data_IF_756295334381
#
_entry.id   IF_756295334381
#
_cell.length_a   1.000
_cell.length_b   1.000
_cell.length_c   1.000
_cell.angle_alpha   90.00
_cell.angle_beta   90.00
_cell.angle_gamma   90.00
#
_symmetry.space_group_name_H-M   'P 1'
#
loop_
_entity.id
_entity.type
_entity.pdbx_description
1 polymer ?
#
# COMPACT_ATOMS: atom_id res chain seq x y z
N UNK A 1 -29.72 -8.30 19.47
CA UNK A 1 -29.93 -7.32 18.13
C UNK A 1 -28.14 -7.03 17.71
N UNK A 2 -28.28 -8.09 16.69
CA UNK A 2 -26.58 -8.35 16.28
C UNK A 2 -26.31 -6.81 15.63
N UNK A 3 -25.27 -6.14 15.94
CA UNK A 3 -24.24 -4.90 15.23
C UNK A 3 -23.54 -5.98 14.58
N UNK A 4 -23.82 -5.61 12.91
CA UNK A 4 -22.54 -6.87 11.69
C UNK A 4 -21.75 -5.78 11.46
N UNK A 5 -20.30 -5.55 12.35
CA UNK A 5 -19.51 -4.48 11.68
C UNK A 5 -18.58 -5.48 11.65
N UNK A 6 -18.42 -5.48 9.94
CA UNK A 6 -16.97 -6.34 9.25
C UNK A 6 -15.87 -5.33 8.40
N UNK A 7 -15.01 -5.26 8.94
CA UNK A 7 -13.99 -4.18 8.12
C UNK A 7 -13.15 -5.01 7.25
N UNK A 8 -12.93 -4.34 5.73
CA UNK A 8 -12.05 -4.96 5.10
C UNK A 8 -10.65 -4.67 5.34
N UNK A 9 -9.77 -5.13 5.53
CA UNK A 9 -8.32 -4.95 5.10
C UNK A 9 -7.85 -4.44 3.75
N UNK A 10 -7.30 -3.66 3.43
CA UNK A 10 -6.59 -2.47 2.05
C UNK A 10 -7.04 -3.84 0.90
N UNK A 11 -8.26 -3.91 0.72
CA UNK A 11 -8.68 -4.63 -0.34
C UNK A 11 -8.02 -3.86 -1.99
N UNK A 12 -6.62 -4.23 -1.65
CA UNK A 12 -5.94 -3.20 -3.66
C UNK A 12 -6.71 -4.02 -4.33
N UNK A 13 -8.01 -4.56 -4.34
CA UNK A 13 -9.32 -4.14 -5.67
C UNK A 13 -9.18 -2.44 -5.77
N UNK A 14 -9.18 -2.07 -6.87
CA UNK A 14 -9.94 -0.91 -7.37
C UNK A 14 -10.79 -1.72 -7.29
N UNK A 15 -12.05 -0.44 -6.08
CA UNK A 15 -13.74 -1.35 -6.54
C UNK A 15 -14.77 -2.60 -6.54
N UNK A 16 -14.23 -3.18 -5.92
CA UNK A 16 -15.58 -3.90 -5.64
C UNK A 16 -16.67 -3.92 -4.74
N UNK A 17 -17.73 -2.82 -4.76
CA UNK A 17 -18.47 -2.50 -4.55
C UNK A 17 -19.84 -3.64 -4.34
N UNK A 18 -20.32 -4.09 -3.37
CA UNK A 18 -21.43 -5.20 -3.18
C UNK A 18 -22.27 -4.98 -4.16
N UNK A 19 -22.47 -6.41 -4.57
CA UNK A 19 -23.78 -6.76 -5.45
C UNK A 19 -25.15 -6.31 -5.04
N UNK A 20 -26.01 -5.23 -4.84
CA UNK A 20 -27.28 -5.39 -4.27
C UNK A 20 -28.12 -4.17 -4.92
N UNK A 21 -27.80 -3.72 -6.38
CA UNK A 21 -29.21 -3.46 -6.76
C UNK A 21 -29.06 -3.61 -8.40
N UNK A 22 -29.84 -4.26 -9.03
CA UNK A 22 -30.13 -4.51 -10.51
C UNK A 22 -31.01 -4.36 -11.08
N UNK A 23 -31.95 -3.31 -12.04
CA UNK A 23 -32.87 -3.29 -12.87
C UNK A 23 -32.47 -3.19 -14.11
N UNK A 24 -31.68 -4.64 -14.46
CA UNK A 24 -32.20 -4.83 -15.92
C UNK A 24 -31.78 -3.92 -17.13
N UNK A 25 -30.25 -3.66 -16.98
CA UNK A 25 -29.50 -3.11 -18.26
C UNK A 25 -28.24 -3.53 -18.02
N UNK A 26 -27.31 -4.61 -18.54
CA UNK A 26 -26.06 -4.92 -18.72
C UNK A 26 -25.07 -4.05 -18.77
N UNK A 27 -24.10 -3.73 -17.99
CA UNK A 27 -23.01 -2.61 -18.28
C UNK A 27 -22.34 -3.33 -18.38
N UNK A 28 -20.84 -3.48 -19.05
CA UNK A 28 -19.84 -4.28 -19.01
C UNK A 28 -18.17 -3.55 -18.44
N UNK A 29 -17.76 -4.56 -17.26
CA UNK A 29 -16.21 -4.59 -17.11
C UNK A 29 -15.22 -3.53 -16.92
N UNK A 30 -15.87 -2.01 -16.82
CA UNK A 30 -14.98 -1.24 -17.30
C UNK A 30 -14.11 -0.08 -16.25
N UNK A 31 -13.67 -0.20 -15.33
CA UNK A 31 -13.21 1.29 -14.39
C UNK A 31 -11.90 0.82 -13.99
N UNK A 32 -11.12 1.99 -13.30
CA UNK A 32 -9.94 2.20 -13.24
C UNK A 32 -8.64 0.57 -12.96
N UNK A 33 -7.28 0.36 -13.25
CA UNK A 33 -6.45 1.42 -13.57
C UNK A 33 -6.89 2.74 -14.26
N UNK A 34 -6.75 3.56 -13.39
CA UNK A 34 -7.26 5.38 -13.78
C UNK A 34 -8.24 5.06 -14.80
N UNK A 35 -9.53 5.06 -14.29
CA UNK A 35 -10.73 4.85 -15.74
C UNK A 35 -10.31 4.38 -16.97
N UNK A 36 -8.63 3.59 -17.40
CA UNK A 36 -8.16 3.09 -18.09
C UNK A 36 -8.44 3.25 -19.62
N UNK A 37 -9.25 4.43 -19.78
CA UNK A 37 -10.26 4.49 -20.75
C UNK A 37 -11.04 5.87 -20.75
N UNK A 38 -10.06 6.90 -20.56
CA UNK A 38 -11.00 8.32 -20.34
C UNK A 38 -11.08 9.12 -19.03
N UNK A 39 -10.15 9.57 -18.51
CA UNK A 39 -10.14 10.27 -17.05
C UNK A 39 -10.74 11.61 -17.62
N UNK A 40 -11.10 12.14 -17.06
CA UNK A 40 -11.05 13.85 -17.13
C UNK A 40 -12.27 14.05 -16.09
N UNK A 41 -12.08 15.09 -15.19
CA UNK A 41 -11.35 16.00 -15.26
C UNK A 41 -10.87 16.49 -13.36
N UNK A 42 -12.27 16.47 -12.98
CA UNK A 42 -12.72 17.35 -11.94
C UNK A 42 -13.27 16.67 -10.71
N UNK A 43 -12.85 14.98 -11.14
CA UNK A 43 -12.42 14.66 -9.86
C UNK A 43 -11.16 13.39 -9.32
N UNK A 44 -10.33 14.19 -10.60
CA UNK A 44 -8.88 13.35 -10.35
C UNK A 44 -8.58 13.74 -9.49
N UNK A 45 -8.87 14.90 -8.35
CA UNK A 45 -8.13 15.31 -7.03
C UNK A 45 -8.12 14.17 -6.40
N UNK A 46 -7.15 13.59 -6.45
CA UNK A 46 -6.38 12.90 -5.11
C UNK A 46 -6.36 11.93 -4.98
N UNK A 47 -5.61 10.97 -4.28
CA UNK A 47 -4.59 10.80 -5.03
C UNK A 47 -4.20 9.41 -6.01
N UNK A 48 -4.11 9.54 -7.05
CA UNK A 48 -3.57 8.35 -8.32
C UNK A 48 -2.89 7.65 -7.83
N UNK A 49 -2.04 8.17 -6.95
CA UNK A 49 -1.21 6.94 -6.24
C UNK A 49 -0.91 7.53 -4.86
N UNK A 50 -1.15 6.38 -4.55
CA UNK A 50 -0.64 5.90 -2.89
C UNK A 50 0.79 5.53 -2.78
N UNK A 51 1.24 6.86 -1.78
CA UNK A 51 2.97 6.51 -1.48
C UNK A 51 2.83 6.31 0.16
N UNK A 52 3.26 5.30 0.48
CA UNK A 52 3.82 5.44 2.04
C UNK A 52 4.71 4.90 2.63
N UNK A 53 5.70 4.99 3.28
CA UNK A 53 6.68 4.50 4.02
C UNK A 53 6.15 4.25 5.28
N UNK A 54 6.26 2.40 5.63
CA UNK A 54 6.12 2.22 7.68
C UNK A 54 7.67 2.22 7.82
N UNK A 55 7.88 2.59 9.71
CA UNK A 55 8.66 2.56 9.77
C UNK A 55 8.42 1.80 11.45
N UNK A 56 9.60 0.54 11.36
CA UNK A 56 8.92 -0.25 12.62
C UNK A 56 10.03 0.52 14.12
N UNK A 57 8.82 2.01 14.11
CA UNK A 57 9.46 2.50 15.30
C UNK A 57 8.40 3.32 15.88
N UNK A 58 8.08 4.04 17.05
CA UNK A 58 7.05 5.21 17.56
C UNK A 58 7.56 6.36 16.80
N UNK A 59 6.31 7.21 16.61
CA UNK A 59 6.70 8.68 16.12
C UNK A 59 7.16 9.71 15.98
N UNK A 60 7.41 9.17 18.22
CA UNK A 60 8.90 9.97 18.38
C UNK A 60 9.78 9.82 18.22
N UNK A 61 10.49 8.52 17.67
CA UNK A 61 11.47 8.09 16.95
C UNK A 61 11.90 8.74 16.03
N UNK A 62 11.18 8.21 14.91
CA UNK A 62 10.89 8.56 13.38
C UNK A 62 10.68 10.14 13.02
N UNK A 63 9.89 10.79 13.63
CA UNK A 63 9.64 12.52 13.13
C UNK A 63 10.79 13.03 13.56
N UNK A 64 11.98 13.54 14.37
CA UNK A 64 13.02 13.91 14.60
C UNK A 64 14.11 13.43 13.26
N UNK A 65 14.22 12.09 12.81
CA UNK A 65 15.08 11.43 11.91
C UNK A 65 13.99 12.44 10.29
N UNK A 66 13.05 12.28 10.01
CA UNK A 66 12.38 12.39 8.96
C UNK A 66 12.42 14.26 8.64
N UNK A 67 12.30 14.87 9.77
CA UNK A 67 12.40 16.38 9.45
C UNK A 67 14.26 16.78 9.15
N UNK A 68 15.01 15.92 9.29
CA UNK A 68 16.58 16.16 8.98
C UNK A 68 17.01 15.46 7.68
N UNK A 69 16.12 14.71 6.97
CA UNK A 69 15.97 14.25 5.59
C UNK A 69 16.09 15.29 4.62
N UNK A 70 17.21 15.04 3.95
CA UNK A 70 17.11 15.94 2.42
C UNK A 70 15.90 15.56 2.04
N UNK A 71 15.13 16.61 1.54
CA UNK A 71 13.80 16.31 0.67
C UNK A 71 12.74 15.87 1.41
N UNK A 72 12.74 16.25 3.05
CA UNK A 72 11.83 16.06 4.20
C UNK A 72 10.34 17.34 3.60
N UNK A 73 9.57 17.01 2.82
CA UNK A 73 8.73 18.20 2.45
C UNK A 73 8.20 18.68 4.17
N UNK A 74 7.31 19.54 4.23
CA UNK A 74 6.69 19.54 5.44
C UNK A 74 6.00 18.76 6.25
N UNK A 75 6.38 18.39 6.93
CA UNK A 75 5.81 17.29 7.88
C UNK A 75 5.32 17.63 8.99
N UNK A 76 3.62 16.78 9.33
CA UNK A 76 3.26 17.34 10.48
C UNK A 76 3.36 15.69 11.25
N UNK A 77 4.35 15.75 11.90
CA UNK A 77 3.98 14.77 12.68
C UNK A 77 2.92 14.68 13.54
N UNK A 78 2.32 13.47 13.80
CA UNK A 78 1.17 12.96 15.00
C UNK A 78 -0.12 14.02 14.34
N UNK A 79 -0.60 13.44 13.35
CA UNK A 79 -1.72 14.95 12.92
C UNK A 79 -2.53 14.47 13.22
N UNK A 80 -3.43 13.62 14.37
CA UNK A 80 -4.47 13.00 15.11
C UNK A 80 -5.20 14.40 15.85
N UNK A 81 -6.41 14.65 15.36
CA UNK A 81 -6.50 15.73 16.19
C UNK A 81 -6.59 17.26 15.39
N UNK A 82 -5.72 17.36 14.26
CA UNK A 82 -5.11 18.48 13.92
C UNK A 82 -5.30 18.77 12.64
N UNK A 83 -6.06 19.99 12.51
CA UNK A 83 -6.15 20.45 10.96
C UNK A 83 -4.95 20.63 9.97
N UNK A 84 -5.41 19.80 9.32
CA UNK A 84 -4.46 19.34 7.87
C UNK A 84 -4.50 21.05 7.61
N UNK A 85 -3.90 21.87 7.25
CA UNK A 85 -3.57 23.05 6.29
C UNK A 85 -2.60 23.19 5.10
N UNK A 86 -2.79 22.76 4.28
CA UNK A 86 -1.61 23.04 2.86
C UNK A 86 -0.47 22.12 3.44
N UNK A 87 -0.04 20.97 3.48
CA UNK A 87 0.97 20.34 3.83
C UNK A 87 1.35 19.01 2.65
N UNK A 88 2.85 19.06 2.59
CA UNK A 88 2.88 17.88 1.21
C UNK A 88 2.99 16.71 2.04
N UNK A 89 3.00 16.19 3.58
CA UNK A 89 3.36 14.58 4.01
C UNK A 89 3.10 14.70 5.54
N UNK A 90 2.08 13.63 5.72
CA UNK A 90 2.17 13.69 7.15
C UNK A 90 2.46 12.60 7.70
N UNK A 91 2.73 12.59 8.60
CA UNK A 91 2.76 11.07 10.37
C UNK A 91 2.08 10.72 10.93
N UNK A 92 1.46 9.54 11.14
CA UNK A 92 0.68 9.82 12.15
C UNK A 92 0.97 7.94 12.28
N UNK A 93 0.62 7.35 13.61
CA UNK A 93 0.78 6.41 13.91
C UNK A 93 -0.59 5.31 14.97
N UNK A 94 -1.17 4.59 14.03
CA UNK A 94 -2.21 3.90 14.94
C UNK A 94 -2.49 3.59 16.04
N UNK A 95 -3.08 3.76 16.98
CA UNK A 95 -3.39 3.16 18.36
C UNK A 95 -2.90 1.72 18.34
N UNK A 96 -1.90 1.23 19.25
CA UNK A 96 -1.30 -0.45 19.08
C UNK A 96 -1.00 -0.83 17.73
N UNK A 97 -0.93 -0.15 16.70
CA UNK A 97 0.17 -0.52 15.46
C UNK A 97 1.71 0.04 15.79
N UNK A 98 2.30 -1.20 15.52
CA UNK A 98 4.57 -1.01 16.41
C UNK A 98 4.68 0.15 14.63
N UNK A 99 3.79 0.35 13.93
CA UNK A 99 4.31 1.15 12.75
C UNK A 99 4.14 2.62 12.92
N UNK A 100 5.18 3.54 12.63
CA UNK A 100 4.83 4.81 12.36
C UNK A 100 4.78 4.86 10.53
N UNK A 101 3.67 5.68 10.11
CA UNK A 101 3.37 5.56 8.89
C UNK A 101 3.50 7.27 8.15
N UNK A 102 4.65 7.13 6.85
CA UNK A 102 4.70 8.54 6.56
C UNK A 102 3.86 8.54 5.00
N UNK A 103 3.25 9.66 4.72
CA UNK A 103 2.75 9.77 3.74
C UNK A 103 3.13 10.86 2.54
N UNK A 104 3.27 10.94 1.66
CA UNK A 104 3.29 11.54 0.36
C UNK A 104 5.02 12.24 -0.05
N UNK A 105 5.45 12.23 -1.21
CA UNK A 105 6.56 12.52 -1.88
C UNK A 105 7.66 11.50 -1.51
N UNK A 106 7.11 10.23 -1.04
CA UNK A 106 8.51 9.45 -0.40
C UNK A 106 8.48 8.42 -1.51
N UNK A 107 10.39 8.37 -1.46
CA UNK A 107 11.14 7.30 -2.51
C UNK A 107 11.24 5.79 -2.02
N UNK A 108 11.55 4.98 -2.41
CA UNK A 108 12.16 3.52 -1.83
C UNK A 108 13.64 3.97 -1.13
N UNK A 109 13.90 5.30 -1.58
CA UNK A 109 15.10 5.59 -1.18
C UNK A 109 15.31 5.93 0.42
N UNK A 110 14.33 6.82 0.68
CA UNK A 110 13.67 7.12 2.21
C UNK A 110 13.42 6.42 3.26
N UNK A 111 12.82 5.06 2.43
CA UNK A 111 12.81 3.91 3.27
C UNK A 111 13.54 3.47 3.85
N UNK A 112 14.74 3.07 2.96
CA UNK A 112 16.03 2.70 3.14
C UNK A 112 16.62 3.43 3.73
N UNK A 113 16.59 4.79 3.92
CA UNK A 113 17.20 5.70 4.88
C UNK A 113 17.08 5.37 6.14
N UNK A 114 15.36 5.63 6.73
CA UNK A 114 15.00 5.74 8.07
C UNK A 114 15.55 3.67 8.40
N UNK A 115 15.04 2.94 7.67
CA UNK A 115 15.65 1.78 7.99
C UNK A 115 17.32 1.74 9.02
N UNK A 116 17.82 2.13 8.09
CA UNK A 116 19.18 2.50 8.30
C UNK A 116 19.75 3.65 9.08
N UNK A 117 19.07 4.52 9.45
CA UNK A 117 18.98 5.77 10.67
C UNK A 117 18.28 5.13 11.79
N UNK A 118 17.67 4.44 11.81
CA UNK A 118 16.97 4.00 12.93
C UNK A 118 17.31 2.82 13.33
N UNK A 119 18.30 1.82 12.55
CA UNK A 119 18.96 0.65 12.96
C UNK A 119 17.25 -0.43 12.53
N UNK A 120 16.38 -0.42 12.53
CA UNK A 120 15.00 -0.57 12.71
C UNK A 120 14.57 -1.32 10.92
N UNK A 121 12.86 -1.96 10.78
CA UNK A 121 12.48 -2.24 9.60
C UNK A 121 11.68 -1.27 9.09
N UNK A 122 11.95 -0.92 7.92
CA UNK A 122 11.29 0.14 6.67
C UNK A 122 10.17 -0.50 5.79
N UNK A 123 8.62 -0.31 5.39
CA UNK A 123 8.35 -0.80 4.21
C UNK A 123 8.24 0.06 3.31
N UNK A 124 8.77 0.41 2.25
CA UNK A 124 8.52 1.26 0.98
C UNK A 124 6.77 0.58 0.60
N UNK A 125 5.35 1.00 0.13
CA UNK A 125 4.51 1.07 -0.50
C UNK A 125 4.32 2.15 -1.55
N UNK A 126 4.03 1.90 -2.82
CA UNK A 126 3.43 2.60 -3.64
C UNK A 126 2.64 1.67 -4.53
N UNK A 127 1.65 2.36 -4.82
CA UNK A 127 0.28 2.00 -5.71
C UNK A 127 0.07 3.23 -6.86
N UNK A 128 -0.22 2.95 -8.01
CA UNK A 128 -0.34 3.91 -9.09
C UNK A 128 -1.28 3.52 -9.88
N UNK A 129 -2.49 3.69 -9.83
CA UNK A 129 -3.94 3.40 -10.28
C UNK A 129 -3.51 3.99 -11.87
N UNK A 130 -2.95 5.01 -12.16
CA UNK A 130 -3.33 5.10 -13.56
C UNK A 130 -1.60 4.41 -14.05
N UNK A 131 -1.15 3.51 -13.79
CA UNK A 131 -0.22 2.67 -14.50
C UNK A 131 -0.49 1.06 -13.91
N UNK A 132 -1.42 0.94 -12.98
CA UNK A 132 -1.98 -0.21 -12.46
C UNK A 132 -0.45 -0.69 -11.66
N UNK A 133 0.27 -0.01 -11.32
CA UNK A 133 1.60 -0.63 -10.68
C UNK A 133 1.68 -0.32 -9.81
N UNK A 134 2.34 -1.50 -8.86
CA UNK A 134 2.59 -2.12 -7.78
C UNK A 134 4.12 -2.00 -7.25
N UNK A 135 4.65 -1.34 -6.31
CA UNK A 135 5.80 -1.70 -5.58
C UNK A 135 5.49 -2.02 -3.93
N UNK A 136 6.55 -2.60 -3.58
CA UNK A 136 6.88 -2.92 -2.58
C UNK A 136 8.11 -3.24 -2.22
N UNK A 137 8.94 -2.75 -1.05
CA UNK A 137 9.79 -2.95 -0.23
C UNK A 137 10.34 -2.93 1.17
N UNK A 138 10.97 -4.03 1.12
CA UNK A 138 11.25 -4.02 2.66
C UNK A 138 12.62 -4.13 2.95
N UNK A 139 12.44 -2.95 3.90
CA UNK A 139 14.26 -2.96 4.45
C UNK A 139 14.39 -3.13 5.69
N UNK A 140 15.67 -3.36 6.22
CA UNK A 140 16.34 -3.92 7.61
C UNK A 140 17.57 -3.59 7.56
N UNK A 141 17.95 -2.35 8.84
CA UNK A 141 19.00 -1.83 8.81
C UNK A 141 19.59 -1.29 7.63
N UNK A 142 18.69 -0.92 6.74
CA UNK A 142 19.05 0.20 5.58
C UNK A 142 20.00 -1.13 3.98
N UNK A 143 19.22 -2.17 4.37
CA UNK A 143 19.33 -3.30 3.32
C UNK A 143 17.97 -3.75 2.89
N UNK A 144 17.80 -3.88 1.36
CA UNK A 144 16.38 -4.83 1.01
C UNK A 144 16.79 -6.01 1.22
N UNK A 145 15.88 -6.61 1.68
CA UNK A 145 15.20 -7.90 2.15
C UNK A 145 14.31 -8.66 2.26
N UNK A 146 13.20 -8.19 1.26
CA UNK A 146 12.40 -8.33 0.39
C UNK A 146 11.60 -7.37 -0.65
N UNK A 147 11.75 -7.70 -1.99
CA UNK A 147 10.85 -6.86 -3.20
C UNK A 147 9.25 -7.16 -3.43
N UNK A 148 8.76 -6.81 -4.00
CA UNK A 148 7.91 -7.03 -5.26
C UNK A 148 7.26 -5.77 -5.88
N UNK A 149 7.77 -5.87 -7.15
CA UNK A 149 7.10 -5.24 -8.49
C UNK A 149 5.93 -5.96 -9.17
N UNK A 150 5.30 -5.19 -9.77
CA UNK A 150 4.18 -5.94 -10.02
C UNK A 150 3.26 -4.50 -10.56
N UNK A 151 2.97 -5.51 -12.13
CA UNK A 151 1.98 -4.57 -13.12
C UNK A 151 0.55 -5.17 -12.74
N UNK A 152 -0.60 -4.73 -12.10
CA UNK A 152 -1.77 -4.96 -12.33
C UNK A 152 -2.74 -5.65 -13.41
N UNK A 153 -2.19 -5.90 -14.51
CA UNK A 153 -2.52 -6.50 -15.93
C UNK A 153 -2.30 -7.80 -15.34
N UNK A 154 -1.63 -8.64 -14.53
CA UNK A 154 -1.59 -9.77 -14.31
C UNK A 154 -2.64 -10.68 -13.50
N UNK A 155 -3.62 -9.27 -12.74
CA UNK A 155 -4.49 -9.36 -12.09
C UNK A 155 -6.20 -9.14 -12.67
N UNK A 156 -6.09 -8.21 -13.74
CA UNK A 156 -7.10 -8.12 -14.54
C UNK A 156 -8.11 -9.82 -15.36
N UNK A 157 -8.72 -10.03 -14.96
CA UNK A 157 -9.85 -11.00 -15.83
C UNK A 157 -9.78 -11.02 -16.98
N UNK A 158 -9.51 -10.02 -17.92
CA UNK A 158 -9.51 -10.11 -19.59
C UNK A 158 -7.78 -10.96 -19.80
N UNK A 159 -7.27 -11.12 -18.91
CA UNK A 159 -5.74 -11.52 -18.92
C UNK A 159 -5.36 -13.03 -18.18
N UNK A 160 -6.49 -13.40 -17.77
CA UNK A 160 -6.29 -14.64 -17.28
C UNK A 160 -6.23 -15.84 -18.16
N UNK A 161 -6.25 -15.35 -19.46
CA UNK A 161 -5.52 -16.50 -20.17
C UNK A 161 -4.49 -16.74 -20.83
N UNK A 162 -3.34 -15.58 -19.99
CA UNK A 162 -2.32 -15.25 -20.69
C UNK A 162 -1.32 -16.19 -19.96
N UNK A 163 -0.52 -16.51 -20.84
CA UNK A 163 0.45 -17.52 -20.79
C UNK A 163 1.45 -16.78 -19.79
N UNK A 164 1.62 -16.89 -18.85
CA UNK A 164 2.48 -15.95 -17.65
C UNK A 164 3.77 -17.02 -17.52
N UNK A 165 4.71 -16.52 -18.03
CA UNK A 165 6.33 -17.41 -17.93
C UNK A 165 7.29 -16.83 -17.00
N UNK A 166 7.31 -18.20 -15.82
CA UNK A 166 8.46 -17.92 -14.79
C UNK A 166 9.62 -18.01 -15.07
N UNK A 167 10.63 -17.05 -15.07
CA UNK A 167 11.48 -16.56 -14.93
C UNK A 167 12.17 -16.33 -14.13
N UNK A 168 13.35 -17.32 -13.78
CA UNK A 168 14.65 -17.03 -13.00
C UNK A 168 15.15 -15.51 -13.41
N UNK A 169 15.06 -14.18 -11.83
CA UNK A 169 16.25 -13.10 -12.02
C UNK A 169 17.47 -13.53 -12.34
N UNK A 170 18.49 -13.15 -13.10
CA UNK A 170 19.87 -13.37 -13.72
C UNK A 170 20.76 -12.72 -12.80
N UNK A 171 20.42 -12.48 -11.72
CA UNK A 171 21.08 -11.70 -10.95
C UNK A 171 21.82 -13.29 -9.41
N UNK A 172 22.36 -12.56 -8.72
CA UNK A 172 22.85 -13.08 -7.65
C UNK A 172 22.12 -13.29 -6.59
N UNK A 173 20.95 -12.60 -6.90
CA UNK A 173 19.95 -12.01 -5.51
C UNK A 173 18.27 -13.59 -5.47
N UNK A 174 18.67 -14.26 -6.33
CA UNK A 174 17.61 -15.18 -6.55
C UNK A 174 16.16 -14.54 -6.44
N UNK A 175 15.77 -14.16 -7.19
CA UNK A 175 14.59 -13.49 -7.65
C UNK A 175 14.07 -14.32 -8.17
N UNK A 176 12.41 -14.29 -9.06
CA UNK A 176 11.98 -14.53 -9.72
C UNK A 176 10.78 -13.82 -10.28
N UNK A 177 10.41 -13.70 -11.93
CA UNK A 177 9.43 -13.12 -12.09
C UNK A 177 8.47 -13.50 -13.19
N UNK A 178 7.62 -12.42 -13.95
CA UNK A 178 6.58 -13.07 -14.35
C UNK A 178 6.97 -12.11 -15.72
N UNK A 179 6.89 -12.74 -17.18
CA UNK A 179 6.98 -12.32 -18.49
C UNK A 179 5.35 -12.51 -18.99
N UNK A 180 5.04 -11.56 -19.14
CA UNK A 180 3.95 -11.35 -20.82
C UNK A 180 4.34 -10.83 -22.25
N UNK A 181 4.75 -11.61 -23.19
CA UNK A 181 5.39 -11.04 -24.26
C UNK A 181 6.25 -10.91 -24.45
N UNK A 182 7.43 -11.34 -23.29
CA UNK A 182 8.60 -11.50 -23.56
C UNK A 182 9.08 -9.98 -22.76
N UNK A 183 7.95 -9.41 -22.01
CA UNK A 183 8.06 -8.31 -20.85
C UNK A 183 7.81 -8.58 -19.27
N UNK A 184 8.75 -8.21 -18.27
CA UNK A 184 8.07 -8.24 -17.20
C UNK A 184 6.65 -7.90 -16.55
N UNK A 185 6.41 -8.57 -15.87
CA UNK A 185 4.61 -8.06 -15.32
C UNK A 185 4.76 -7.60 -13.80
N UNK A 186 5.83 -9.16 -13.16
CA UNK A 186 5.59 -9.29 -12.13
C UNK A 186 7.36 -9.89 -11.69
N UNK A 187 7.72 -9.37 -10.61
CA UNK A 187 9.71 -9.48 -10.18
C UNK A 187 9.17 -9.66 -8.51
N UNK A 188 9.38 -10.80 -8.04
CA UNK A 188 9.93 -11.00 -6.54
C UNK A 188 11.06 -11.46 -6.37
N UNK A 189 11.67 -10.79 -4.79
CA UNK A 189 12.39 -11.13 -4.58
C UNK A 189 12.86 -10.87 -3.15
N UNK A 190 13.62 -11.89 -2.58
CA UNK A 190 13.41 -12.27 -0.80
C UNK A 190 14.43 -13.09 -0.31
N UNK A 191 15.28 -12.87 0.42
CA UNK A 191 15.68 -13.70 2.11
C UNK A 191 14.86 -14.03 2.73
N UNK A 192 13.51 -14.04 2.88
CA UNK A 192 12.33 -14.11 4.20
C UNK A 192 11.85 -15.23 4.16
N UNK A 193 11.33 -15.29 2.34
CA UNK A 193 10.72 -16.70 1.57
C UNK A 193 10.91 -17.02 0.62
N UNK A 194 10.37 -17.84 0.20
CA UNK A 194 10.24 -18.27 -1.29
C UNK A 194 8.69 -18.33 -1.58
N UNK A 195 7.97 -17.57 -2.61
CA UNK A 195 7.45 -18.08 -3.34
C UNK A 195 6.58 -18.70 -4.81
N UNK A 196 5.90 -19.17 -4.98
CA UNK A 196 5.40 -19.61 -6.21
C UNK A 196 4.99 -19.13 -7.30
N UNK A 197 4.78 -19.15 -8.81
CA UNK A 197 4.57 -17.85 -9.88
C UNK A 197 3.23 -18.17 -9.66
N UNK A 198 2.27 -19.22 -9.02
CA UNK A 198 0.75 -19.29 -8.69
C UNK A 198 0.75 -18.04 -7.57
N UNK A 199 1.91 -18.09 -6.47
CA UNK A 199 1.70 -16.77 -5.63
C UNK A 199 1.83 -15.57 -5.82
N UNK A 200 2.71 -15.05 -6.74
CA UNK A 200 2.92 -14.22 -6.94
C UNK A 200 2.17 -13.57 -8.11
N UNK A 201 1.01 -14.57 -8.73
CA UNK A 201 -0.32 -13.95 -9.82
C UNK A 201 -1.36 -14.02 -8.96
N UNK A 202 -1.21 -14.13 -7.23
CA UNK A 202 -2.21 -13.68 -6.44
C UNK A 202 -2.83 -12.15 -6.20
N UNK A 203 -4.03 -11.47 -6.29
CA UNK A 203 -4.30 -9.78 -6.19
C UNK A 203 -4.32 -9.80 -4.80
N UNK A 204 -3.95 -11.18 -3.80
CA UNK A 204 -3.86 -10.85 -2.28
C UNK A 204 -2.27 -10.87 -1.68
N UNK A 205 -1.48 -11.01 -2.53
CA UNK A 205 -0.24 -11.25 -2.14
C UNK A 205 0.69 -10.27 -1.91
N UNK A 206 0.02 -9.18 -2.00
CA UNK A 206 0.45 -7.90 -1.39
C UNK A 206 0.13 -7.48 0.00
N UNK A 207 -1.52 -7.93 0.25
CA UNK A 207 -1.63 -7.53 1.68
C UNK A 207 -0.76 -8.69 2.49
N UNK A 208 -1.08 -10.30 2.26
CA UNK A 208 -0.56 -11.48 3.16
C UNK A 208 1.16 -10.74 3.08
N UNK A 209 2.45 -10.02 2.40
CA UNK A 209 3.35 -9.82 2.35
C UNK A 209 3.27 -8.32 3.72
N UNK A 210 2.70 -7.79 3.55
CA UNK A 210 2.10 -6.45 4.97
C UNK A 210 1.78 -7.04 5.97
N UNK A 211 0.58 -8.06 6.42
CA UNK A 211 0.48 -8.89 7.72
C UNK A 211 1.32 -9.81 8.19
N UNK A 212 2.50 -10.44 7.34
CA UNK A 212 3.66 -11.62 7.39
C UNK A 212 4.42 -10.20 8.22
N UNK A 213 4.75 -8.84 8.46
CA UNK A 213 5.53 -7.77 9.12
C UNK A 213 4.76 -7.92 10.11
N UNK A 214 3.49 -8.02 10.42
CA UNK A 214 2.46 -7.47 12.04
C UNK A 214 2.06 -6.14 11.04
N UNK A 215 2.52 -5.51 9.73
CA UNK A 215 1.78 -4.31 9.37
C UNK A 215 0.43 -4.23 8.68
N UNK A 216 -0.34 -3.20 8.81
CA UNK A 216 -1.64 -2.60 7.93
C UNK A 216 -2.03 -1.78 8.14
N UNK A 217 -2.78 -0.96 6.53
CA UNK A 217 -3.21 0.55 6.92
C UNK A 217 -4.76 -0.39 6.75
N UNK A 218 -5.49 0.61 6.97
CA UNK A 218 -7.01 0.73 6.77
C UNK A 218 -7.41 1.28 5.44
N UNK A 219 -8.42 1.16 4.90
CA UNK A 219 -9.22 1.76 4.27
C UNK A 219 -8.72 2.98 3.55
N UNK A 220 -9.08 3.72 2.68
CA UNK A 220 -8.73 4.83 2.02
C UNK A 220 -9.57 5.68 2.92
N UNK A 221 -10.87 5.78 3.30
CA UNK A 221 -11.63 6.25 4.12
C UNK A 221 -11.12 6.86 5.58
N UNK A 222 -10.38 5.61 5.98
CA UNK A 222 -9.49 5.87 7.28
C UNK A 222 -8.10 6.48 7.37
N UNK A 223 -7.67 6.93 6.18
CA UNK A 223 -6.30 7.46 6.29
C UNK A 223 -6.20 9.10 5.95
N UNK A 224 -5.58 9.59 6.89
CA UNK A 224 -5.73 11.18 7.05
C UNK A 224 -4.87 11.87 5.73
N UNK A 225 -6.17 12.57 4.94
CA UNK A 225 -5.21 13.10 3.38
C UNK A 225 -5.20 14.35 3.49
N UNK A 226 -3.98 14.81 3.27
CA UNK A 226 -3.67 16.30 3.53
C UNK A 226 -4.24 17.03 2.43
N UNK A 227 -4.88 16.95 1.54
CA UNK A 227 -5.23 18.31 0.32
C UNK A 227 -6.47 17.65 0.37
N UNK A 228 -7.53 16.89 0.93
CA UNK A 228 -8.81 17.15 1.30
C UNK A 228 -9.44 18.02 2.25
N UNK A 229 -10.53 18.57 2.14
CA UNK A 229 -10.92 19.52 3.37
C UNK A 229 -11.56 18.86 4.73
N UNK A 230 -10.77 17.74 4.53
CA UNK A 230 -10.91 16.84 5.66
C UNK A 230 -11.07 17.38 7.26
N UNK A 231 -11.26 17.80 8.22
CA UNK A 231 -10.94 17.74 9.36
C UNK A 231 -10.14 16.26 9.73
N UNK A 232 -9.16 16.31 10.17
CA UNK A 232 -8.44 15.05 10.24
C UNK A 232 -8.86 14.36 11.50
N UNK A 233 -9.68 13.51 11.35
CA UNK A 233 -10.89 13.10 12.47
C UNK A 233 -9.55 11.95 12.99
N UNK A 234 -9.76 12.49 14.59
CA UNK A 234 -9.01 11.49 15.58
C UNK A 234 -9.70 10.10 15.51
N UNK A 235 -9.39 9.65 14.84
CA UNK A 235 -9.50 8.25 15.23
C UNK A 235 -9.31 7.20 16.20
N UNK A 236 -9.86 7.53 17.55
CA UNK A 236 -9.79 6.62 18.68
C UNK A 236 -9.45 5.14 19.16
N UNK A 237 -8.80 4.72 19.94
CA UNK A 237 -9.13 3.57 20.10
C UNK A 237 -10.00 2.77 19.79
N UNK A 238 -11.54 3.36 19.78
CA UNK A 238 -12.49 2.53 19.68
C UNK A 238 -12.95 2.64 18.30
N UNK A 239 -12.37 3.47 17.11
CA UNK A 239 -12.48 3.44 15.67
C UNK A 239 -11.95 2.11 14.87
N UNK A 240 -11.03 1.58 16.03
CA UNK A 240 -10.40 0.62 15.22
C UNK A 240 -10.22 -0.39 16.28
N UNK A 241 -10.83 -1.67 16.24
CA UNK A 241 -10.83 -3.16 16.10
C UNK A 241 -10.30 -3.93 15.16
N UNK A 242 -8.96 -4.53 15.45
CA UNK A 242 -8.13 -5.47 14.94
C UNK A 242 -9.23 -6.65 14.91
N UNK A 243 -9.56 -6.74 13.59
CA UNK A 243 -10.62 -8.30 13.21
C UNK A 243 -9.34 -8.95 13.72
N UNK A 244 -8.57 -9.52 13.28
CA UNK A 244 -7.75 -10.62 14.21
C UNK A 244 -7.31 -10.80 15.40
N UNK A 245 -7.55 -9.92 16.35
CA UNK A 245 -7.93 -10.16 17.79
C UNK A 245 -9.47 -10.46 17.84
N UNK A 246 -10.47 -10.16 17.45
CA UNK A 246 -11.73 -10.80 17.68
C UNK A 246 -12.02 -12.85 16.97
N UNK A 247 -10.95 -12.91 16.15
CA UNK A 247 -10.73 -14.14 15.58
C UNK A 247 -10.65 -15.00 16.75
N UNK A 248 -9.62 -14.58 17.77
CA UNK A 248 -8.79 -15.20 18.71
C UNK A 248 -9.48 -15.31 20.16
N UNK A 249 -10.94 -14.83 20.67
CA UNK A 249 -11.78 -14.93 21.70
C UNK A 249 -12.96 -15.52 21.44
#
# INVERSE_FOLDING_TARGET
>A
MPHHEAFFMISGTARLHDDSYNNGVEMPDNQSIAKRRGVDPSLDHLPIDFIAIFVLAPIEQVSPVVSHMPYAMTFIADVYGKTIENTWGVMFQYHGHPWTICMVGHTAHMARKLSQRLQTKSIFFQFEDTGGWFDYQLFQNGEAIEELSCDEYIYDDQHKHLVLIPEPYNDDSGGFGLKLDGQWVAMFRSRLRTISAHELARSDLFNTLLLAQDAWMPEEAFIPYPNRQFTAKKLTAADFIRVDALVRT
#
